data_IF_635496340862
#
_entry.id   IF_635496340862
#
_cell.length_a   1.000
_cell.length_b   1.000
_cell.length_c   1.000
_cell.angle_alpha   90.00
_cell.angle_beta   90.00
_cell.angle_gamma   90.00
#
_symmetry.space_group_name_H-M   'P 1'
#
loop_
_entity.id
_entity.type
_entity.pdbx_description
1 polymer ?
#
# COMPACT_ATOMS: atom_id res chain seq x y z
N UNK A 1 1.14 11.77 -4.08
CA UNK A 1 2.01 10.33 -4.00
C UNK A 1 0.60 9.41 -3.49
N UNK A 2 0.94 8.31 -4.25
CA UNK A 2 -0.65 7.58 -4.38
C UNK A 2 0.48 6.01 -3.98
N UNK A 3 -0.74 5.10 -3.43
CA UNK A 3 -0.56 4.06 -2.83
C UNK A 3 -1.95 3.20 -2.65
N UNK A 4 -1.20 2.08 -3.71
CA UNK A 4 -2.38 0.85 -3.96
C UNK A 4 -1.96 -0.30 -2.88
N UNK A 5 -3.17 -1.16 -1.73
CA UNK A 5 -2.66 -1.92 -1.30
C UNK A 5 -3.65 -3.12 -1.60
N UNK A 6 -3.20 -4.42 -1.64
CA UNK A 6 -4.20 -5.64 -1.59
C UNK A 6 -4.13 -6.04 -0.10
N UNK A 7 -5.50 -6.84 0.36
CA UNK A 7 -5.80 -7.22 1.47
C UNK A 7 -5.55 -8.97 1.09
N UNK A 8 -4.56 -9.49 1.98
CA UNK A 8 -4.08 -11.02 1.40
C UNK A 8 -5.19 -11.77 2.65
N UNK A 9 -5.35 -10.67 4.02
CA UNK A 9 -6.35 -11.26 5.21
C UNK A 9 -7.50 -11.41 5.20
N UNK A 10 -8.19 -12.90 5.98
CA UNK A 10 -9.51 -12.91 5.81
C UNK A 10 -10.76 -11.87 7.04
N UNK A 11 -9.67 -10.52 7.12
CA UNK A 11 -10.13 -9.15 8.10
C UNK A 11 -10.52 -7.99 7.43
N UNK A 12 -11.58 -7.92 7.37
CA UNK A 12 -11.91 -5.92 6.97
C UNK A 12 -10.76 -5.34 7.63
N UNK A 13 -10.24 -4.60 6.76
CA UNK A 13 -9.19 -3.62 6.88
C UNK A 13 -9.87 -2.29 6.82
N UNK A 14 -9.86 -1.56 7.99
CA UNK A 14 -10.09 -0.15 8.61
C UNK A 14 -9.49 1.03 8.15
N UNK A 15 -8.28 0.42 8.87
CA UNK A 15 -7.09 1.55 8.37
C UNK A 15 -6.08 1.28 8.15
N UNK A 16 -5.32 1.88 7.26
CA UNK A 16 -3.96 1.59 7.24
C UNK A 16 -2.96 3.21 7.20
N UNK A 17 -2.01 2.76 7.88
CA UNK A 17 -1.25 3.81 8.16
C UNK A 17 0.11 3.72 7.65
N UNK A 18 0.48 4.71 6.94
CA UNK A 18 1.79 4.49 6.36
C UNK A 18 2.47 5.89 6.34
N UNK A 19 3.85 5.59 7.54
CA UNK A 19 5.01 6.20 7.53
C UNK A 19 5.77 6.60 6.80
N UNK A 20 5.96 7.90 5.84
CA UNK A 20 6.95 8.11 5.15
C UNK A 20 7.61 9.44 5.44
N UNK A 21 9.20 9.56 5.30
CA UNK A 21 10.58 10.17 5.64
C UNK A 21 10.87 10.94 4.18
N UNK A 22 10.36 11.82 4.38
CA UNK A 22 10.90 12.67 3.19
C UNK A 22 12.45 12.90 3.23
N UNK A 23 13.65 13.08 2.15
CA UNK A 23 14.81 13.53 2.32
C UNK A 23 14.98 14.54 1.24
N UNK A 24 16.12 15.07 1.37
CA UNK A 24 17.20 16.00 0.67
C UNK A 24 18.28 15.05 -0.89
N UNK A 25 18.74 16.39 -1.75
CA UNK A 25 19.25 15.76 -2.45
C UNK A 25 21.01 15.00 -1.58
N UNK A 26 21.35 15.31 -0.27
CA UNK A 26 22.10 14.71 0.14
C UNK A 26 22.02 13.98 1.42
N UNK A 27 20.32 13.35 1.44
CA UNK A 27 20.25 12.66 2.08
C UNK A 27 19.92 13.06 3.37
N UNK A 28 19.67 13.82 3.51
CA UNK A 28 19.02 15.00 4.87
C UNK A 28 17.71 13.91 5.27
N UNK A 29 17.33 14.26 6.38
CA UNK A 29 15.94 14.29 6.41
C UNK A 29 15.25 15.52 6.61
N UNK A 30 13.92 15.45 5.82
CA UNK A 30 13.49 16.81 5.42
C UNK A 30 11.97 16.98 6.65
N UNK A 31 11.66 15.35 6.75
CA UNK A 31 10.21 15.53 7.59
C UNK A 31 10.00 14.19 7.24
N UNK A 32 8.96 13.70 8.79
CA UNK A 32 8.08 12.62 8.77
C UNK A 32 6.59 13.38 8.55
N UNK A 33 5.86 11.65 7.76
CA UNK A 33 4.45 12.21 7.94
C UNK A 33 3.80 11.06 7.88
N UNK A 34 2.62 10.86 8.62
CA UNK A 34 1.56 9.17 8.57
C UNK A 34 0.60 9.52 8.00
N UNK A 35 0.46 9.06 7.05
CA UNK A 35 -1.03 9.16 6.14
C UNK A 35 -1.69 8.06 6.41
N UNK A 36 -3.03 8.41 6.37
CA UNK A 36 -3.97 7.22 6.59
C UNK A 36 -5.03 7.27 5.55
N UNK A 37 -4.83 5.95 5.32
CA UNK A 37 -5.74 4.95 4.03
C UNK A 37 -7.07 4.42 4.55
N UNK A 38 -8.18 5.36 4.46
CA UNK A 38 -9.68 4.73 5.20
C UNK A 38 -10.02 3.58 4.31
N UNK A 39 -10.51 2.52 4.88
CA UNK A 39 -11.01 1.08 4.13
C UNK A 39 -12.68 1.39 4.32
N UNK A 40 -13.70 0.61 4.10
CA UNK A 40 -13.25 -0.81 4.35
C UNK A 40 -12.63 -1.58 2.96
N UNK A 41 -11.31 -2.17 3.22
CA UNK A 41 -10.59 -2.82 2.48
C UNK A 41 -11.05 -4.32 2.72
N UNK A 42 -12.40 -4.98 1.96
CA UNK A 42 -12.22 -6.58 1.98
C UNK A 42 -11.22 -7.69 1.85
N UNK A 43 -11.39 -8.97 2.85
CA UNK A 43 -10.69 -9.75 2.02
C UNK A 43 -10.30 -10.19 0.62
N UNK A 44 -9.27 -9.90 0.30
CA UNK A 44 -9.15 -10.23 -1.19
C UNK A 44 -9.02 -9.14 -1.93
N UNK A 45 -9.63 -7.75 -1.54
CA UNK A 45 -9.55 -6.99 -2.37
C UNK A 45 -8.74 -5.54 -2.57
N UNK A 46 -8.73 -4.83 -3.21
CA UNK A 46 -7.71 -3.68 -3.19
C UNK A 46 -8.22 -2.27 -3.35
N UNK A 47 -7.45 -1.56 -2.19
CA UNK A 47 -7.81 -0.30 -2.15
C UNK A 47 -6.91 0.96 -2.56
N UNK A 48 -7.43 2.02 -3.27
CA UNK A 48 -5.84 2.89 -3.87
C UNK A 48 -6.14 4.57 -3.39
N UNK A 49 -5.21 5.00 -3.46
CA UNK A 49 -5.42 6.30 -2.28
C UNK A 49 -4.09 7.41 -3.09
N UNK A 50 -4.86 8.32 -3.27
CA UNK A 50 -3.96 9.47 -3.58
C UNK A 50 -3.76 10.62 -2.38
N UNK A 51 -3.00 11.16 -2.14
CA UNK A 51 -2.26 12.16 -1.40
C UNK A 51 -2.11 13.27 -2.17
N UNK A 52 -2.23 14.37 -1.92
CA UNK A 52 -1.50 16.03 -2.37
C UNK A 52 -0.85 16.39 -1.69
N UNK A 53 0.38 17.21 -2.00
CA UNK A 53 1.11 17.87 -0.83
C UNK A 53 1.23 17.37 0.57
N UNK A 54 1.93 16.10 0.47
CA UNK A 54 2.10 15.36 1.82
C UNK A 54 3.42 16.02 2.50
N UNK A 55 4.31 16.78 1.60
CA UNK A 55 5.59 17.36 2.11
C UNK A 55 5.51 18.83 1.49
N UNK A 56 5.73 20.14 2.05
CA UNK A 56 5.57 21.39 1.51
C UNK A 56 7.44 21.86 1.67
N UNK A 57 8.05 21.67 0.74
CA UNK A 57 9.69 21.64 0.74
C UNK A 57 9.84 21.58 -0.61
N UNK A 58 10.71 22.63 -1.11
CA UNK A 58 11.39 22.97 -1.95
C UNK A 58 12.88 21.87 -2.30
N UNK A 59 13.35 21.26 -0.73
CA UNK A 59 14.59 20.74 -1.03
C UNK A 59 14.13 19.28 -0.92
N UNK A 60 13.02 18.87 -0.84
CA UNK A 60 12.74 17.39 -0.74
C UNK A 60 12.80 16.44 -2.25
N UNK A 61 13.69 15.72 -2.57
CA UNK A 61 13.86 15.30 -3.47
C UNK A 61 13.85 13.52 -3.37
N UNK A 62 13.09 13.11 -2.84
CA UNK A 62 13.09 11.23 -2.64
C UNK A 62 12.26 11.04 -1.15
N UNK A 63 11.62 10.18 -1.21
CA UNK A 63 10.75 10.02 0.07
C UNK A 63 10.51 8.18 0.27
N UNK A 64 11.04 7.68 1.45
CA UNK A 64 10.87 6.06 1.89
C UNK A 64 9.82 5.62 2.99
N UNK A 65 9.28 4.59 2.77
CA UNK A 65 8.20 4.25 3.41
C UNK A 65 8.99 3.35 4.99
N UNK A 66 8.30 4.31 5.78
CA UNK A 66 9.78 4.13 7.11
C UNK A 66 8.72 3.34 8.29
N UNK A 67 7.43 2.96 7.96
CA UNK A 67 6.21 2.41 9.06
C UNK A 67 5.27 2.26 8.53
N UNK A 68 4.49 0.73 8.68
CA UNK A 68 3.12 0.47 7.73
C UNK A 68 2.23 -0.25 9.33
N UNK A 69 1.47 0.59 9.49
CA UNK A 69 0.18 -0.33 10.66
C UNK A 69 -0.72 -0.57 10.01
N UNK A 70 -1.57 -1.78 10.14
CA UNK A 70 -2.99 -1.98 9.75
C UNK A 70 -3.50 -2.10 11.14
N UNK A 71 -4.85 -1.48 11.06
CA UNK A 71 -6.05 -1.84 12.02
C UNK A 71 -7.31 -2.35 10.83
N UNK A 72 -7.56 -3.49 11.63
CA UNK A 72 -8.55 -4.28 11.19
C UNK A 72 -10.22 -3.91 12.21
N UNK A 73 -11.20 -3.76 11.08
CA UNK A 73 -13.01 -3.58 11.64
C UNK A 73 -12.98 -3.66 13.51
N UNK A 74 -12.20 -5.30 13.65
CA UNK A 74 -12.39 -5.49 14.97
C UNK A 74 -11.18 -4.83 16.02
N UNK A 75 -10.62 -4.06 15.53
CA UNK A 75 -9.62 -3.21 16.26
C UNK A 75 -8.19 -3.62 16.70
N UNK A 76 -8.08 -4.88 16.16
CA UNK A 76 -7.27 -5.42 16.53
C UNK A 76 -5.90 -4.80 14.92
N UNK A 77 -4.42 -5.02 15.63
CA UNK A 77 -3.13 -3.96 15.01
C UNK A 77 -2.58 -4.81 14.27
N UNK A 78 -2.09 -4.78 13.04
CA UNK A 78 -0.58 -5.27 12.77
C UNK A 78 0.02 -4.27 12.22
N UNK A 79 1.40 -4.54 12.65
CA UNK A 79 2.83 -3.66 12.94
C UNK A 79 3.25 -4.44 11.31
N UNK A 80 3.72 -4.20 10.57
CA UNK A 80 4.68 -4.89 9.58
C UNK A 80 5.90 -3.86 9.67
N UNK A 81 7.06 -4.83 10.28
CA UNK A 81 8.16 -4.12 10.51
C UNK A 81 9.18 -4.40 9.46
N UNK A 82 8.86 -4.53 8.58
CA UNK A 82 9.57 -4.17 7.20
C UNK A 82 9.09 -4.19 5.61
N UNK A 83 8.30 -3.04 6.17
CA UNK A 83 7.30 -2.42 4.95
C UNK A 83 7.97 -2.30 3.68
N UNK A 84 8.91 -2.11 3.88
CA UNK A 84 9.62 -2.41 1.53
C UNK A 84 9.70 -3.75 1.36
N UNK A 85 9.77 -5.02 2.21
CA UNK A 85 9.74 -6.27 1.94
C UNK A 85 8.49 -6.95 1.50
N UNK A 86 7.15 -5.80 1.52
CA UNK A 86 5.31 -5.71 1.18
C UNK A 86 5.15 -4.87 0.17
N UNK A 87 6.17 -4.05 -0.92
CA UNK A 87 5.98 -3.41 -1.82
C UNK A 87 6.19 -4.28 -2.74
N UNK A 88 4.93 -4.12 -4.20
CA UNK A 88 5.27 -5.32 -5.03
C UNK A 88 6.23 -4.29 -6.11
N UNK A 89 7.09 -4.66 -7.11
CA UNK A 89 7.58 -4.21 -8.15
C UNK A 89 6.70 -3.41 -9.23
N UNK A 90 7.05 -3.12 -10.12
CA UNK A 90 6.09 -2.55 -11.28
C UNK A 90 5.87 -3.89 -12.14
N UNK A 91 7.38 -4.36 -12.28
CA UNK A 91 7.19 -5.99 -12.68
C UNK A 91 6.05 -7.42 -12.49
N UNK A 92 6.45 -7.14 -10.79
CA UNK A 92 5.08 -8.10 -9.90
C UNK A 92 3.73 -8.10 -9.65
N UNK A 93 3.73 -6.49 -10.42
CA UNK A 93 2.53 -6.16 -10.40
C UNK A 93 1.75 -6.67 -11.82
N UNK A 94 2.23 -6.61 -12.78
CA UNK A 94 1.93 -6.67 -14.25
C UNK A 94 1.83 -8.04 -14.28
N UNK A 95 2.57 -9.07 -13.25
CA UNK A 95 2.10 -10.34 -13.36
C UNK A 95 1.24 -10.80 -12.85
N UNK A 96 1.46 -10.54 -11.04
CA UNK A 96 0.02 -10.83 -10.70
C UNK A 96 -1.44 -10.22 -11.39
N UNK A 97 -1.49 -9.53 -12.46
CA UNK A 97 -2.53 -8.90 -13.40
C UNK A 97 -2.91 -10.16 -14.11
N UNK A 98 -1.43 -10.15 -14.72
CA UNK A 98 -1.85 -11.58 -15.81
C UNK A 98 -2.37 -12.45 -15.14
N UNK A 99 -1.52 -12.96 -14.44
CA UNK A 99 -2.31 -14.56 -13.74
C UNK A 99 -3.59 -14.07 -13.45
N UNK A 100 -4.28 -12.75 -12.87
CA UNK A 100 -5.62 -13.07 -12.25
C UNK A 100 -6.05 -12.93 -13.33
N UNK A 101 -6.15 -12.67 -14.67
CA UNK A 101 -7.04 -12.40 -15.81
C UNK A 101 -6.82 -13.69 -16.41
N UNK A 102 -6.03 -14.18 -16.60
CA UNK A 102 -5.85 -15.56 -17.16
C UNK A 102 -6.93 -16.90 -16.26
N UNK A 103 -6.52 -16.33 -15.02
CA UNK A 103 -7.37 -17.69 -14.46
C UNK A 103 -8.89 -17.27 -13.88
N UNK A 104 -9.02 -16.12 -13.93
CA UNK A 104 -10.71 -15.95 -14.71
C UNK A 104 -11.24 -16.01 -15.48
N UNK A 105 -10.17 -16.17 -16.86
CA UNK A 105 -10.73 -16.67 -17.75
C UNK A 105 -11.00 -18.03 -18.02
N UNK A 106 -10.47 -19.35 -17.11
CA UNK A 106 -10.18 -20.25 -17.07
C UNK A 106 -11.54 -21.14 -16.19
N UNK A 107 -11.63 -20.29 -14.98
CA UNK A 107 -12.70 -20.30 -14.28
C UNK A 107 -14.22 -20.23 -15.27
N UNK A 108 -14.07 -18.92 -15.77
CA UNK A 108 -15.31 -19.12 -16.59
C UNK A 108 -15.88 -20.23 -17.86
N UNK A 109 -14.55 -20.92 -18.42
CA UNK A 109 -14.41 -21.86 -18.90
C UNK A 109 -14.74 -23.35 -18.16
N UNK A 110 -14.35 -23.45 -17.18
CA UNK A 110 -15.05 -24.49 -16.38
C UNK A 110 -16.40 -24.51 -16.20
N UNK A 111 -17.03 -23.45 -15.95
CA UNK A 111 -18.58 -23.25 -15.92
C UNK A 111 -19.45 -23.46 -17.03
N UNK A 112 -19.03 -24.02 -17.89
CA UNK A 112 -20.17 -24.21 -19.43
C UNK A 112 -20.02 -25.54 -19.50
#
# INVERSE_FOLDING_TARGET
MSFTFYNPTKKTIKYIYVTVTGYNPVDDRVGTKTLTCVGPILPDESGSYSFKHVFYSSTMSSAKITGLRVQYMDKSVKIVAQPWRCVFSDEDSQFIEEVTKNLTALEALKSE
#
